data_IF_331810644059
#
_entry.id   IF_331810644059
#
_cell.length_a   1.000
_cell.length_b   1.000
_cell.length_c   1.000
_cell.angle_alpha   90.00
_cell.angle_beta   90.00
_cell.angle_gamma   90.00
#
_symmetry.space_group_name_H-M   'P 1'
#
loop_
_entity.id
_entity.type
_entity.pdbx_description
1 polymer ?
#
# COMPACT_ATOMS: atom_id res chain seq x y z
N UNK A 1 30.17 4.94 -22.78
CA UNK A 1 29.27 5.39 -22.07
C UNK A 1 28.05 4.65 -21.25
N UNK A 2 28.89 3.15 -19.99
CA UNK A 2 27.86 2.65 -19.80
C UNK A 2 27.75 2.14 -18.45
N UNK A 3 29.06 2.64 -18.19
CA UNK A 3 29.53 2.67 -16.36
C UNK A 3 28.67 3.23 -15.34
N UNK A 4 28.75 4.48 -16.01
CA UNK A 4 27.94 5.30 -15.10
C UNK A 4 26.43 5.15 -14.73
N UNK A 5 25.63 4.28 -15.07
CA UNK A 5 24.69 4.08 -15.27
C UNK A 5 24.32 2.77 -14.08
N UNK A 6 25.03 2.01 -14.18
CA UNK A 6 25.11 0.93 -12.94
C UNK A 6 25.89 1.18 -11.83
N UNK A 7 26.13 2.39 -11.36
CA UNK A 7 26.92 3.04 -10.27
C UNK A 7 25.33 3.49 -9.48
N UNK A 8 24.64 4.47 -10.57
CA UNK A 8 23.27 5.01 -9.69
C UNK A 8 22.40 3.81 -9.69
N UNK A 9 22.27 3.10 -10.45
CA UNK A 9 21.20 1.64 -10.02
C UNK A 9 21.77 0.94 -8.52
N UNK A 10 23.13 0.84 -8.26
CA UNK A 10 23.38 0.04 -7.68
C UNK A 10 23.46 1.19 -6.29
N UNK A 11 23.74 2.42 -6.06
CA UNK A 11 23.24 3.18 -5.09
C UNK A 11 21.68 3.59 -4.69
N UNK A 12 21.11 3.25 -6.05
CA UNK A 12 19.87 3.25 -5.17
C UNK A 12 19.12 2.15 -4.41
N UNK A 13 19.67 0.45 -5.19
CA UNK A 13 19.78 -0.52 -4.74
C UNK A 13 20.28 0.02 -2.97
N UNK A 14 21.02 0.13 -2.56
CA UNK A 14 22.05 0.58 -1.49
C UNK A 14 21.38 1.23 -0.66
N UNK A 15 20.59 1.92 -1.22
CA UNK A 15 19.74 3.72 -0.10
C UNK A 15 18.68 2.68 0.01
N UNK A 16 17.69 2.14 -1.19
CA UNK A 16 16.46 1.27 -0.78
C UNK A 16 16.99 0.22 0.59
N UNK A 17 18.13 -0.27 0.55
CA UNK A 17 18.06 -1.79 1.56
C UNK A 17 18.13 -0.88 2.77
N UNK A 18 19.20 0.28 2.83
CA UNK A 18 19.68 1.34 4.34
C UNK A 18 17.84 1.75 4.67
N UNK A 19 17.24 1.99 3.57
CA UNK A 19 15.69 2.83 4.26
C UNK A 19 15.22 1.41 4.75
N UNK A 20 15.30 0.51 4.23
CA UNK A 20 14.68 -0.58 4.20
C UNK A 20 15.34 -1.56 5.87
N UNK A 21 16.17 -0.89 6.21
CA UNK A 21 17.05 -1.74 7.25
C UNK A 21 16.52 -0.71 8.35
N UNK A 22 16.62 0.71 8.58
CA UNK A 22 16.48 1.70 9.69
C UNK A 22 15.00 2.01 9.65
N UNK A 23 14.35 1.91 8.97
CA UNK A 23 12.87 2.63 9.26
C UNK A 23 12.09 1.01 9.89
N UNK A 24 12.55 0.03 9.32
CA UNK A 24 11.61 -1.15 9.80
C UNK A 24 12.14 -1.72 10.99
N UNK A 25 13.07 -1.18 11.82
CA UNK A 25 13.55 -1.55 13.07
C UNK A 25 13.10 -0.66 14.48
N UNK A 26 13.10 0.33 14.09
CA UNK A 26 12.70 1.80 15.25
C UNK A 26 11.22 1.58 15.16
N UNK A 27 10.52 1.75 14.53
CA UNK A 27 8.66 1.68 14.97
C UNK A 27 8.28 0.20 14.34
N UNK A 28 7.25 -0.42 14.82
CA UNK A 28 6.45 -1.35 14.09
C UNK A 28 5.70 -0.86 13.41
N UNK A 29 5.63 -0.91 12.22
CA UNK A 29 4.91 -0.12 10.92
C UNK A 29 3.67 -0.43 11.68
N UNK A 30 3.11 -1.34 11.50
CA UNK A 30 1.76 -1.54 11.98
C UNK A 30 1.21 -0.50 13.38
N UNK A 31 1.94 -0.28 14.19
CA UNK A 31 1.64 0.93 15.02
C UNK A 31 1.54 2.18 14.20
N UNK A 32 2.62 2.71 13.56
CA UNK A 32 2.38 4.20 12.64
C UNK A 32 1.71 3.97 11.89
N UNK A 33 1.10 3.55 10.79
CA UNK A 33 -0.37 2.91 10.35
C UNK A 33 -1.50 3.27 11.43
N UNK A 34 -1.83 2.37 12.23
CA UNK A 34 -2.70 2.49 13.05
C UNK A 34 -2.72 4.16 14.01
N UNK A 35 -1.96 4.73 14.17
CA UNK A 35 -1.59 5.97 14.59
C UNK A 35 -2.35 7.02 13.89
N UNK A 36 -1.58 6.74 12.24
CA UNK A 36 -2.15 7.43 11.27
C UNK A 36 -3.26 7.44 10.67
N UNK A 37 -4.25 5.91 10.92
CA UNK A 37 -5.37 6.23 10.16
C UNK A 37 -6.33 6.02 11.55
N UNK A 38 -6.07 5.62 12.99
CA UNK A 38 -6.72 6.05 13.99
C UNK A 38 -7.95 7.15 13.88
N UNK A 39 -9.26 6.84 14.64
CA UNK A 39 -9.96 7.80 15.01
C UNK A 39 -10.08 7.47 16.30
N UNK A 40 -10.15 9.05 17.23
CA UNK A 40 -10.45 9.25 18.42
C UNK A 40 -11.70 8.20 19.22
N UNK A 41 -13.22 8.39 17.97
CA UNK A 41 -14.00 7.57 18.50
C UNK A 41 -13.69 6.21 18.78
N UNK A 42 -12.35 5.56 17.81
CA UNK A 42 -12.69 4.03 17.06
C UNK A 42 -13.16 4.39 15.37
N UNK A 43 -12.34 3.27 15.19
CA UNK A 43 -12.50 3.30 13.41
C UNK A 43 -11.58 3.84 12.80
N UNK A 44 -11.19 3.86 11.36
CA UNK A 44 -10.19 4.82 10.62
C UNK A 44 -11.24 6.20 10.37
N UNK A 45 -10.09 7.29 10.72
CA UNK A 45 -10.72 8.53 10.71
C UNK A 45 -10.90 8.82 9.00
N UNK A 46 -11.72 9.73 8.73
CA UNK A 46 -13.07 10.39 7.80
C UNK A 46 -11.50 11.04 6.45
N UNK A 47 -10.26 11.29 6.87
CA UNK A 47 -8.91 11.43 5.81
C UNK A 47 -8.35 9.93 5.50
N UNK A 48 -8.17 9.39 6.45
CA UNK A 48 -7.67 8.33 6.04
C UNK A 48 -8.49 6.99 5.67
N UNK A 49 -10.22 7.41 5.58
CA UNK A 49 -11.02 6.78 4.96
C UNK A 49 -10.81 6.78 3.10
N UNK A 50 -10.43 8.16 2.75
CA UNK A 50 -10.40 8.89 1.73
C UNK A 50 -9.27 8.17 0.87
N UNK A 51 -8.25 8.57 1.68
CA UNK A 51 -6.86 7.96 1.43
C UNK A 51 -6.94 6.49 1.03
N UNK A 52 -7.22 5.24 1.83
CA UNK A 52 -7.06 4.47 1.74
C UNK A 52 -8.25 3.67 0.64
N UNK A 53 -9.08 4.53 0.81
CA UNK A 53 -9.85 4.11 -1.02
C UNK A 53 -9.26 4.30 -2.38
N UNK A 54 -8.56 5.89 -2.60
CA UNK A 54 -7.70 5.89 -3.29
C UNK A 54 -6.79 4.74 -3.21
N UNK A 55 -6.31 4.82 -2.51
CA UNK A 55 -5.03 3.68 -2.72
C UNK A 55 -5.24 2.44 -2.75
N UNK A 56 -6.89 1.91 -2.64
CA UNK A 56 -7.16 0.80 -2.83
C UNK A 56 -7.18 0.81 -4.80
N UNK A 57 -7.90 1.77 -4.84
CA UNK A 57 -8.28 1.74 -6.95
C UNK A 57 -6.32 1.90 -7.13
N UNK A 58 -5.74 2.56 -6.81
CA UNK A 58 -4.64 2.08 -7.31
C UNK A 58 -3.93 1.19 -6.98
N UNK A 59 -4.08 0.39 -6.32
CA UNK A 59 -3.82 -1.08 -5.72
C UNK A 59 -4.75 -1.99 -6.47
N UNK A 60 -5.36 -1.98 -7.08
CA UNK A 60 -6.43 -3.17 -7.76
C UNK A 60 -6.90 -4.18 -6.74
N UNK A 61 -7.20 -3.26 -5.28
CA UNK A 61 -7.64 -4.25 -4.35
C UNK A 61 -9.27 -4.41 -3.52
N UNK A 62 -10.01 -4.11 -5.21
CA UNK A 62 -11.29 -4.29 -5.42
C UNK A 62 -11.69 -5.75 -5.74
N UNK A 63 -12.97 -6.51 -4.86
CA UNK A 63 -13.12 -7.95 -4.93
C UNK A 63 -13.70 -8.05 -6.77
N UNK A 64 -14.30 -6.81 -7.07
CA UNK A 64 -14.37 -7.41 -8.72
C UNK A 64 -13.24 -6.91 -9.54
N UNK A 65 -11.96 -6.39 -8.76
CA UNK A 65 -10.89 -5.73 -9.69
C UNK A 65 -10.03 -7.32 -10.08
N UNK A 66 -9.62 -7.74 -11.28
CA UNK A 66 -8.36 -8.32 -11.71
C UNK A 66 -7.19 -7.80 -12.12
N UNK A 67 -6.44 -7.97 -11.60
CA UNK A 67 -4.78 -7.43 -11.39
C UNK A 67 -3.98 -8.45 -12.74
N UNK A 68 -5.19 -9.44 -13.64
CA UNK A 68 -4.71 -9.77 -14.53
C UNK A 68 -4.10 -9.17 -16.23
N UNK A 69 -3.04 -8.99 -16.50
CA UNK A 69 -2.67 -8.59 -17.84
C UNK A 69 -2.26 -9.64 -18.90
N UNK A 70 -2.21 -9.40 -20.42
CA UNK A 70 -1.53 -10.14 -21.86
C UNK A 70 -0.44 -10.09 -20.89
N UNK A 71 0.91 -8.68 -20.74
CA UNK A 71 2.00 -8.72 -20.61
C UNK A 71 2.28 -9.14 -19.28
N UNK A 72 3.11 -10.86 -18.70
CA UNK A 72 3.08 -10.86 -17.83
C UNK A 72 4.00 -10.16 -16.53
N UNK A 73 4.78 -9.37 -17.29
CA UNK A 73 5.58 -7.27 -16.81
C UNK A 73 4.13 -6.85 -16.00
N UNK A 74 3.37 -6.46 -16.47
CA UNK A 74 2.26 -5.68 -16.31
C UNK A 74 1.48 -6.45 -14.81
N UNK A 75 1.18 -7.63 -15.16
CA UNK A 75 0.85 -8.45 -14.25
C UNK A 75 1.11 -8.57 -12.93
N UNK A 76 2.60 -9.21 -13.14
CA UNK A 76 3.34 -9.00 -11.96
C UNK A 76 3.73 -7.40 -11.00
N UNK A 77 3.48 -6.57 -11.30
CA UNK A 77 3.60 -5.18 -11.32
C UNK A 77 2.41 -4.64 -10.29
N UNK A 78 0.92 -4.65 -11.12
CA UNK A 78 -0.29 -5.05 -10.46
C UNK A 78 -0.26 -5.92 -9.12
N UNK A 79 0.45 -7.08 -9.18
CA UNK A 79 -0.13 -8.35 -7.96
C UNK A 79 0.78 -7.51 -6.74
N UNK A 80 1.91 -7.24 -6.97
CA UNK A 80 2.81 -6.40 -6.35
C UNK A 80 2.46 -5.32 -5.19
N UNK A 81 1.26 -4.69 -6.37
CA UNK A 81 0.92 -3.61 -5.29
C UNK A 81 -0.69 -4.07 -4.72
N UNK A 82 -0.95 -4.85 -5.30
CA UNK A 82 -2.46 -5.28 -4.52
C UNK A 82 -1.28 -6.14 -3.47
N UNK A 83 -0.46 -6.86 -3.06
CA UNK A 83 0.32 -7.45 -2.15
C UNK A 83 0.44 -5.99 -1.19
N UNK A 84 1.28 -4.83 -1.58
CA UNK A 84 1.01 -3.45 -0.53
C UNK A 84 -0.27 -3.46 0.60
N UNK A 85 -1.11 -3.08 -0.21
CA UNK A 85 -2.65 -2.95 0.24
C UNK A 85 -2.83 -3.80 1.21
N UNK A 86 -2.54 -5.37 0.47
CA UNK A 86 -3.39 -5.94 1.59
C UNK A 86 -2.75 -6.30 3.03
N UNK A 87 -1.33 -5.50 3.27
CA UNK A 87 -0.17 -5.71 4.03
C UNK A 87 -0.53 -4.43 5.21
N UNK A 88 -1.05 -3.32 4.47
CA UNK A 88 -1.73 -2.39 4.98
C UNK A 88 -3.09 -2.54 5.89
N UNK A 89 -3.41 -3.49 5.14
CA UNK A 89 -5.37 -3.49 5.80
C UNK A 89 -5.02 -4.65 6.99
N UNK A 90 -3.79 -5.28 7.08
CA UNK A 90 -3.44 -6.15 8.04
C UNK A 90 -2.88 -5.50 9.35
N UNK A 91 -2.39 -4.47 9.22
CA UNK A 91 -1.84 -3.96 9.98
C UNK A 91 -3.02 -2.92 11.17
N UNK A 92 -3.92 -2.39 9.99
CA UNK A 92 -5.00 -1.59 10.31
C UNK A 92 -6.09 -2.42 10.83
N UNK A 93 -5.65 -3.77 11.47
CA UNK A 93 -6.77 -5.10 11.36
C UNK A 93 -8.14 -4.64 10.99
N UNK A 94 -8.75 -4.28 9.45
CA UNK A 94 -9.69 -3.80 9.24
C UNK A 94 -10.07 -5.51 8.70
N UNK A 95 -11.34 -5.37 8.78
CA UNK A 95 -12.32 -6.68 9.06
C UNK A 95 -12.69 -6.43 7.58
N UNK A 96 -13.08 -7.45 6.47
CA UNK A 96 -13.21 -7.29 5.42
C UNK A 96 -14.50 -6.79 4.97
N UNK A 97 -15.21 -6.87 6.10
CA UNK A 97 -16.45 -5.54 5.76
C UNK A 97 -16.25 -4.13 5.77
N UNK A 98 -15.07 -4.27 6.64
CA UNK A 98 -14.74 -2.31 7.05
C UNK A 98 -14.19 -1.99 5.57
N UNK A 99 -13.32 -2.84 4.96
CA UNK A 99 -12.27 -2.72 3.32
C UNK A 99 -13.95 -2.29 2.44
N UNK A 100 -14.78 -3.39 2.46
CA UNK A 100 -16.35 -3.34 1.69
C UNK A 100 -17.17 -1.75 2.11
N UNK A 101 -17.09 -1.33 3.44
CA UNK A 101 -17.74 0.13 3.32
C UNK A 101 -16.75 1.16 3.03
N UNK A 102 -15.75 0.89 2.81
CA UNK A 102 -14.41 2.25 1.93
C UNK A 102 -14.63 2.04 0.58
N UNK A 103 -15.42 0.59 0.01
CA UNK A 103 -16.29 0.94 -1.18
C UNK A 103 -17.23 1.84 -1.25
N UNK A 104 -18.33 1.86 -1.13
CA UNK A 104 -19.35 2.27 -0.53
C UNK A 104 -19.21 3.86 -0.90
N UNK A 105 -18.51 4.77 -0.20
CA UNK A 105 -18.02 5.85 0.17
C UNK A 105 -17.56 6.50 -1.11
N UNK A 106 -16.78 6.28 -1.93
CA UNK A 106 -15.34 6.28 -3.18
C UNK A 106 -17.07 6.49 -4.79
N UNK A 107 -17.40 5.57 -4.63
CA UNK A 107 -18.45 5.35 -5.65
C UNK A 107 -19.63 6.35 -5.67
N UNK A 108 -20.03 7.26 -4.27
CA UNK A 108 -20.93 7.75 -3.85
C UNK A 108 -20.81 9.30 -4.58
N UNK A 109 -20.06 9.98 -5.24
CA UNK A 109 -19.36 11.21 -5.89
C UNK A 109 -19.54 11.03 -7.41
#
# INVERSE_FOLDING_TARGET
MTSVQNQVRAWAIKTSQVYKTVFRTLIPTGRLYRWLFDDPAGGVNPVGELVLGDLRKFCFAGPMVSTFDKDPLVMARREGRREVFARIQYFLNLDENTVQKLMEIDDGN
#
